data_IF_718587830203
#
_entry.id   IF_718587830203
#
_cell.length_a   1.000
_cell.length_b   1.000
_cell.length_c   1.000
_cell.angle_alpha   90.00
_cell.angle_beta   90.00
_cell.angle_gamma   90.00
#
_symmetry.space_group_name_H-M   'P 1'
#
loop_
_entity.id
_entity.type
_entity.pdbx_description
1 polymer ?
#
# COMPACT_ATOMS: atom_id res chain seq x y z
N UNK A 1 3.33 -14.87 12.98
CA UNK A 1 1.85 -13.82 12.43
C UNK A 1 1.64 -14.29 11.42
N UNK A 2 0.66 -15.00 11.03
CA UNK A 2 -0.19 -15.67 9.79
C UNK A 2 -1.02 -14.82 9.06
N UNK A 3 -1.27 -15.31 7.37
CA UNK A 3 -1.64 -14.22 6.72
C UNK A 3 -3.86 -14.00 6.82
N UNK A 4 -3.95 -15.31 7.77
CA UNK A 4 -5.47 -15.45 8.92
C UNK A 4 -5.53 -14.25 9.66
N UNK A 5 -4.48 -13.95 10.30
CA UNK A 5 -4.47 -13.09 11.29
C UNK A 5 -4.68 -11.07 10.79
N UNK A 6 -4.25 -11.01 9.88
CA UNK A 6 -3.85 -9.60 8.84
C UNK A 6 -5.56 -9.89 8.45
N UNK A 7 -6.03 -10.52 8.08
CA UNK A 7 -7.39 -10.55 7.46
C UNK A 7 -8.70 -10.35 8.50
N UNK A 8 -8.01 -11.13 9.63
CA UNK A 8 -9.43 -10.50 10.95
C UNK A 8 -8.97 -8.89 11.26
N UNK A 9 -7.77 -8.41 11.28
CA UNK A 9 -7.40 -7.44 11.53
C UNK A 9 -7.81 -6.37 10.42
N UNK A 10 -7.97 -6.83 9.55
CA UNK A 10 -8.60 -6.01 8.23
C UNK A 10 -9.98 -5.87 8.30
N UNK A 11 -10.69 -6.84 8.45
CA UNK A 11 -12.38 -7.43 8.24
C UNK A 11 -12.70 -6.22 9.55
N UNK A 12 -11.99 -5.94 10.89
CA UNK A 12 -12.42 -5.49 12.07
C UNK A 12 -12.23 -3.98 12.01
N UNK A 13 -11.32 -3.55 11.24
CA UNK A 13 -11.33 -1.97 10.27
C UNK A 13 -12.14 -1.76 9.37
N UNK A 14 -12.57 -1.97 8.97
CA UNK A 14 -13.18 -2.26 7.68
C UNK A 14 -15.01 -2.57 8.28
N UNK A 15 -15.62 -2.80 9.66
CA UNK A 15 -16.19 -3.25 9.44
C UNK A 15 -17.34 -2.52 10.12
N UNK A 16 -16.82 -1.55 10.96
CA UNK A 16 -17.21 -0.05 11.54
C UNK A 16 -17.37 1.41 10.74
N UNK A 17 -17.38 1.57 9.27
CA UNK A 17 -17.58 2.51 9.00
C UNK A 17 -19.29 2.73 8.69
N UNK A 18 -19.71 3.87 8.64
CA UNK A 18 -21.19 4.41 7.83
C UNK A 18 -20.89 4.03 6.58
N UNK A 19 -22.18 4.00 6.21
CA UNK A 19 -22.33 3.53 4.96
C UNK A 19 -22.25 4.53 4.12
N UNK A 20 -22.70 5.51 4.53
CA UNK A 20 -22.24 6.96 3.40
C UNK A 20 -20.64 6.84 2.96
N UNK A 21 -19.71 6.75 3.75
CA UNK A 21 -18.38 6.55 4.31
C UNK A 21 -18.00 5.78 2.82
N UNK A 22 -18.31 4.45 3.39
CA UNK A 22 -18.31 3.14 2.41
C UNK A 22 -18.30 3.21 0.90
N UNK A 23 -19.22 4.20 0.53
CA UNK A 23 -19.67 4.25 -0.84
C UNK A 23 -18.68 5.50 -1.31
N UNK A 24 -18.74 6.74 -0.35
CA UNK A 24 -17.89 7.70 -1.13
C UNK A 24 -16.42 7.70 -0.95
N UNK A 25 -15.87 6.52 -0.27
CA UNK A 25 -14.24 6.68 -0.49
C UNK A 25 -14.35 4.75 -0.99
N UNK A 26 -14.86 4.44 -1.73
CA UNK A 26 -15.01 2.77 -2.23
C UNK A 26 -14.22 1.75 -1.68
N UNK A 27 -14.39 1.75 -0.45
CA UNK A 27 -14.22 1.13 0.83
C UNK A 27 -13.82 -0.59 -0.08
N UNK A 28 -15.07 -0.90 -0.35
CA UNK A 28 -14.71 -2.67 -0.88
C UNK A 28 -13.45 -2.44 -1.88
N UNK A 29 -13.29 -1.60 -2.72
CA UNK A 29 -12.32 -1.62 -4.16
C UNK A 29 -10.78 -1.45 -3.17
N UNK A 30 -11.06 -0.61 -1.70
CA UNK A 30 -9.72 -0.86 -1.65
C UNK A 30 -9.55 -1.48 -0.61
N UNK A 31 -10.29 -2.34 -0.26
CA UNK A 31 -10.15 -3.79 0.68
C UNK A 31 -9.57 -4.83 -0.91
N UNK A 32 -10.41 -4.70 -1.94
CA UNK A 32 -9.29 -5.76 -2.90
C UNK A 32 -8.40 -5.05 -3.37
N UNK A 33 -8.35 -4.29 -3.49
CA UNK A 33 -6.38 -3.34 -4.15
C UNK A 33 -5.70 -3.94 -2.83
N UNK A 34 -5.95 -4.00 -1.20
CA UNK A 34 -4.89 -4.45 -0.64
C UNK A 34 -4.57 -6.11 -0.74
N UNK A 35 -5.40 -6.83 -0.99
CA UNK A 35 -5.64 -8.19 -0.95
C UNK A 35 -4.97 -8.60 -2.25
N UNK A 36 -4.97 -8.07 -3.41
CA UNK A 36 -3.96 -7.83 -4.75
C UNK A 36 -2.73 -7.20 -4.37
N UNK A 37 -2.60 -6.52 -3.49
CA UNK A 37 -1.00 -5.78 -3.34
C UNK A 37 -0.26 -6.86 -2.34
N UNK A 38 -0.80 -7.51 -1.58
CA UNK A 38 -0.54 -8.45 -0.44
C UNK A 38 0.16 -9.45 -1.50
N UNK A 39 -0.60 -10.27 -2.46
CA UNK A 39 -0.37 -11.14 -3.07
C UNK A 39 0.69 -10.95 -3.93
N UNK A 40 0.83 -9.84 -4.97
CA UNK A 40 2.09 -9.22 -5.70
C UNK A 40 2.92 -9.04 -4.47
N UNK A 41 3.00 -8.38 -3.86
CA UNK A 41 4.44 -8.55 -3.39
C UNK A 41 5.12 -9.81 -2.62
N UNK A 42 3.75 -10.63 -2.27
CA UNK A 42 4.77 -12.27 -1.96
C UNK A 42 5.02 -12.49 -3.06
N UNK A 43 5.00 -12.45 -4.24
CA UNK A 43 5.18 -13.35 -5.58
C UNK A 43 6.02 -12.31 -6.35
N UNK A 44 6.27 -10.79 -5.67
CA UNK A 44 7.95 -10.44 -6.15
C UNK A 44 8.92 -10.90 -5.52
N UNK A 45 8.71 -10.89 -3.92
CA UNK A 45 9.74 -11.70 -2.67
C UNK A 45 9.99 -12.87 -3.38
N UNK A 46 9.28 -13.80 -3.50
CA UNK A 46 9.62 -15.14 -4.29
C UNK A 46 10.13 -15.03 -5.52
N UNK A 47 10.06 -14.49 -6.64
CA UNK A 47 10.58 -14.35 -7.96
C UNK A 47 11.74 -13.67 -7.42
N UNK A 48 12.17 -13.19 -6.53
CA UNK A 48 13.78 -12.35 -5.74
C UNK A 48 14.36 -13.30 -4.92
N UNK A 49 13.66 -14.61 -4.94
CA UNK A 49 14.23 -15.70 -3.76
C UNK A 49 14.36 -15.59 -2.66
N UNK A 50 13.72 -14.25 -1.91
CA UNK A 50 13.89 -13.96 -0.15
C UNK A 50 13.51 -15.17 0.71
N UNK A 51 13.49 -15.40 1.83
CA UNK A 51 13.65 -16.10 2.52
C UNK A 51 11.71 -15.99 3.10
N UNK A 52 11.42 -17.67 3.03
CA UNK A 52 9.86 -17.74 2.98
C UNK A 52 9.30 -16.90 4.79
N UNK A 53 10.12 -16.53 5.66
CA UNK A 53 9.26 -15.35 6.68
C UNK A 53 9.43 -14.15 6.09
N UNK A 54 10.42 -13.96 5.02
CA UNK A 54 9.79 -12.43 4.44
C UNK A 54 8.95 -12.01 3.32
N UNK A 55 8.75 -14.03 3.09
CA UNK A 55 7.36 -13.34 2.03
C UNK A 55 6.05 -13.35 3.06
N UNK A 56 5.92 -14.37 4.15
CA UNK A 56 5.00 -14.15 4.84
C UNK A 56 4.74 -12.22 5.22
N UNK A 57 6.18 -11.88 5.78
CA UNK A 57 5.99 -10.47 5.23
C UNK A 57 5.22 -9.38 4.93
N UNK A 58 5.84 -9.74 3.72
CA UNK A 58 5.82 -9.09 2.21
C UNK A 58 4.30 -9.26 2.46
N UNK A 59 3.50 -10.43 1.90
CA UNK A 59 2.08 -10.39 2.54
C UNK A 59 1.46 -9.47 3.26
N UNK A 60 1.88 -9.80 4.57
CA UNK A 60 0.64 -9.24 5.44
C UNK A 60 0.93 -7.44 5.25
N UNK A 61 2.32 -6.90 4.81
CA UNK A 61 2.63 -5.32 4.77
C UNK A 61 1.58 -5.41 4.01
N UNK A 62 1.50 -5.90 2.65
CA UNK A 62 1.12 -5.33 1.35
C UNK A 62 -0.42 -5.53 1.65
N UNK A 63 -1.22 -6.25 2.30
CA UNK A 63 -2.62 -6.24 2.73
C UNK A 63 -2.98 -5.40 3.96
N UNK A 64 -2.04 -4.88 4.68
CA UNK A 64 -2.30 -3.63 5.67
C UNK A 64 -1.45 -2.55 4.89
N UNK A 65 -0.59 -2.15 4.31
CA UNK A 65 -0.12 -0.88 3.39
C UNK A 65 -0.99 0.30 3.72
N UNK A 66 -2.04 0.15 3.58
CA UNK A 66 -3.05 1.22 2.98
C UNK A 66 -4.31 1.50 4.52
N UNK A 67 -3.74 0.40 5.63
CA UNK A 67 -4.68 0.40 6.77
C UNK A 67 -4.85 2.01 7.43
N UNK A 68 -4.00 2.99 7.45
CA UNK A 68 -3.98 4.24 7.69
C UNK A 68 -5.15 5.13 6.78
N UNK A 69 -5.82 4.96 5.59
CA UNK A 69 -6.59 5.36 5.09
C UNK A 69 -8.23 5.22 5.27
N UNK A 70 -8.38 4.20 6.47
CA UNK A 70 -9.30 3.82 7.70
C UNK A 70 -9.22 4.65 8.41
N UNK A 71 -8.09 5.34 9.29
CA UNK A 71 -8.40 6.33 10.18
C UNK A 71 -8.85 7.60 9.48
N UNK A 72 -8.18 8.15 8.38
CA UNK A 72 -8.90 8.91 7.64
C UNK A 72 -10.37 9.09 7.21
N UNK A 73 -10.50 7.91 6.40
CA UNK A 73 -12.44 7.83 6.29
C UNK A 73 -13.29 8.07 7.74
N UNK A 74 -12.64 7.50 8.92
CA UNK A 74 -13.46 7.28 9.62
C UNK A 74 -13.59 8.91 10.80
N UNK A 75 -12.24 9.44 10.81
CA UNK A 75 -11.86 10.54 11.68
C UNK A 75 -11.53 11.85 11.14
N UNK A 76 -11.00 11.70 9.75
CA UNK A 76 -11.63 13.21 8.83
C UNK A 76 -11.94 13.11 7.22
N UNK A 77 -13.07 12.21 7.35
CA UNK A 77 -13.50 12.41 5.78
C UNK A 77 -13.58 13.26 4.96
N UNK A 78 -14.07 14.34 5.30
CA UNK A 78 -14.14 15.95 4.80
C UNK A 78 -12.61 16.20 4.31
N UNK A 79 -11.72 16.27 5.27
CA UNK A 79 -10.25 16.36 4.80
C UNK A 79 -9.92 15.71 3.76
N UNK A 80 -9.72 14.12 3.78
CA UNK A 80 -9.18 13.24 3.13
C UNK A 80 -10.05 13.21 2.22
N UNK A 81 -11.55 13.73 1.88
CA UNK A 81 -11.97 14.02 0.59
C UNK A 81 -11.23 14.89 -0.56
N UNK A 82 -10.87 16.04 0.58
CA UNK A 82 -10.20 17.27 -0.21
C UNK A 82 -9.33 16.94 -0.72
N UNK A 83 -8.06 16.07 -0.27
CA UNK A 83 -6.64 15.79 -0.42
C UNK A 83 -6.79 15.16 -1.39
N UNK A 84 -7.59 14.28 -1.89
CA UNK A 84 -7.51 13.31 -2.95
C UNK A 84 -8.73 13.76 -4.32
N UNK A 85 -9.22 15.01 -3.85
CA UNK A 85 -9.69 15.83 -4.89
C UNK A 85 -8.19 16.58 -5.88
N UNK A 86 -7.40 17.55 -4.49
CA UNK A 86 -6.30 18.45 -4.80
C UNK A 86 -5.44 17.34 -5.50
N UNK A 87 -5.38 16.33 -4.88
CA UNK A 87 -4.06 14.93 -5.79
C UNK A 87 -4.35 14.96 -6.68
N UNK A 88 -5.55 14.81 -7.69
CA UNK A 88 -5.99 14.74 -8.67
C UNK A 88 -6.12 15.78 -9.21
N UNK A 89 -5.96 17.14 -9.17
CA UNK A 89 -6.54 18.38 -9.92
C UNK A 89 -4.95 18.87 -10.05
N UNK A 90 -3.86 18.35 -9.57
CA UNK A 90 -2.50 19.39 -9.61
C UNK A 90 -1.81 17.64 -10.35
N UNK A 91 -2.48 16.49 -10.37
CA UNK A 91 -1.43 15.48 -10.72
C UNK A 91 -0.23 15.66 -9.42
N UNK A 92 -0.67 15.39 -8.48
CA UNK A 92 0.33 15.09 -6.82
C UNK A 92 -0.14 13.98 -5.89
N UNK A 93 0.68 13.20 -5.78
CA UNK A 93 1.24 12.46 -4.94
C UNK A 93 -0.06 12.32 -3.45
N UNK A 94 -1.04 11.66 -3.73
CA UNK A 94 -2.55 11.61 -1.96
C UNK A 94 -1.53 11.83 -0.90
N UNK A 95 -0.57 10.57 -0.88
CA UNK A 95 0.22 11.51 0.20
C UNK A 95 0.36 12.36 0.39
N UNK A 96 1.03 12.96 -0.36
CA UNK A 96 1.76 14.60 -0.88
C UNK A 96 0.69 15.27 0.02
N UNK A 97 -0.61 15.49 -1.08
CA UNK A 97 -1.64 16.34 -0.03
C UNK A 97 -2.02 16.47 1.47
N UNK A 98 -2.13 14.79 1.31
CA UNK A 98 -2.38 14.29 2.88
C UNK A 98 -1.96 15.21 3.76
N UNK A 99 -0.51 14.89 4.03
CA UNK A 99 0.96 15.58 4.74
C UNK A 99 0.76 17.31 4.84
N UNK A 100 0.03 17.72 3.55
CA UNK A 100 -0.08 19.51 3.60
C UNK A 100 -1.53 19.35 3.99
N UNK A 101 -2.53 18.92 4.07
CA UNK A 101 -4.15 19.31 4.62
C UNK A 101 -4.20 18.63 6.40
N UNK A 102 -3.57 17.61 6.76
CA UNK A 102 -3.49 16.74 7.76
C UNK A 102 -1.78 16.76 8.71
N UNK A 103 -1.11 17.12 8.03
CA UNK A 103 0.11 17.14 9.03
C UNK A 103 0.86 15.35 8.84
N UNK A 104 0.04 14.62 8.42
CA UNK A 104 0.23 12.81 8.04
C UNK A 104 -0.38 12.45 7.02
N UNK A 105 0.27 11.57 6.20
CA UNK A 105 0.28 10.58 5.81
C UNK A 105 -0.41 9.57 6.12
N UNK A 106 -1.41 8.57 5.45
CA UNK A 106 -1.82 7.58 5.51
C UNK A 106 -0.83 6.24 5.61
N UNK A 107 0.07 6.38 4.75
CA UNK A 107 1.28 5.49 5.41
C UNK A 107 1.98 5.94 7.02
N UNK A 108 2.29 6.94 6.65
CA UNK A 108 2.61 7.27 8.51
C UNK A 108 1.42 6.97 9.40
N UNK A 109 0.12 7.56 9.71
CA UNK A 109 -1.08 7.08 10.53
C UNK A 109 -1.01 5.33 10.52
N UNK A 110 -0.87 4.84 8.98
CA UNK A 110 -1.38 3.11 9.22
C UNK A 110 0.50 2.71 10.12
N UNK A 111 1.22 2.82 9.95
CA UNK A 111 2.88 2.40 10.74
C UNK A 111 2.52 2.56 11.75
N UNK A 112 2.21 3.91 12.41
CA UNK A 112 1.98 4.12 14.04
C UNK A 112 1.12 3.20 14.73
N UNK A 113 -0.26 3.33 13.92
CA UNK A 113 -1.51 2.24 14.49
C UNK A 113 -0.75 0.79 14.51
N UNK A 114 -0.12 0.36 13.38
CA UNK A 114 0.40 -1.13 13.27
C UNK A 114 1.59 -1.10 14.82
N UNK A 115 2.05 -0.32 14.87
CA UNK A 115 3.27 -0.22 15.89
C UNK A 115 2.14 -0.03 17.64
N UNK A 116 1.38 0.79 17.88
CA UNK A 116 0.66 0.58 18.34
C UNK A 116 -0.16 -1.03 19.13
N UNK A 117 -0.45 -1.61 17.98
CA UNK A 117 -1.17 -2.91 17.45
C UNK A 117 0.07 -3.80 18.22
N UNK A 118 1.37 -3.79 18.21
CA UNK A 118 2.74 -4.73 18.41
C UNK A 118 3.27 -5.83 17.41
N UNK A 119 2.76 -4.91 15.82
CA UNK A 119 3.48 -5.76 14.82
C UNK A 119 4.55 -5.73 14.62
N UNK A 120 4.95 -6.59 14.22
CA UNK A 120 6.13 -7.08 13.64
C UNK A 120 7.13 -5.34 12.64
N UNK A 121 8.59 -5.36 13.41
CA UNK A 121 8.78 -3.87 12.51
C UNK A 121 9.19 -3.95 11.66
N UNK A 122 9.72 -4.80 10.64
CA UNK A 122 9.34 -5.12 9.05
C UNK A 122 8.19 -4.78 8.30
N UNK A 123 7.00 -5.39 9.04
CA UNK A 123 5.44 -4.74 8.35
C UNK A 123 5.90 -3.21 8.73
N UNK A 124 6.11 -2.74 9.95
CA UNK A 124 5.64 -1.23 10.34
C UNK A 124 6.37 -0.48 9.17
N UNK A 125 7.47 -0.87 9.19
CA UNK A 125 8.61 -0.22 7.96
C UNK A 125 8.09 -0.11 6.75
N UNK A 126 7.33 -1.36 6.03
CA UNK A 126 6.65 -1.30 4.70
C UNK A 126 5.86 -0.33 4.67
N UNK A 127 4.81 -0.66 5.58
CA UNK A 127 3.69 0.21 5.63
C UNK A 127 3.77 1.76 5.88
N UNK A 128 4.51 2.08 6.72
CA UNK A 128 5.05 3.55 6.82
C UNK A 128 5.98 3.85 5.35
N UNK A 129 6.79 3.47 4.98
CA UNK A 129 7.03 3.94 3.34
C UNK A 129 7.13 3.44 2.64
N UNK A 130 5.67 2.63 1.89
CA UNK A 130 5.64 2.42 1.05
C UNK A 130 5.47 3.14 -0.21
N UNK A 131 5.08 4.51 -0.20
CA UNK A 131 5.48 5.38 -1.19
C UNK A 131 6.84 6.19 -1.23
N UNK A 132 7.54 6.07 -0.63
CA UNK A 132 9.16 6.62 -0.32
C UNK A 132 9.94 5.43 0.21
N UNK A 133 10.21 4.32 -0.56
CA UNK A 133 10.98 2.90 -0.02
C UNK A 133 12.33 3.60 0.38
N UNK A 134 12.96 4.32 -0.66
CA UNK A 134 14.90 5.35 -0.47
C UNK A 134 14.74 5.57 0.61
N UNK A 135 13.71 6.25 1.93
CA UNK A 135 14.03 6.58 2.98
C UNK A 135 14.07 5.69 3.96
N UNK A 136 13.99 4.39 3.30
CA UNK A 136 14.71 3.10 4.38
C UNK A 136 16.34 3.33 4.20
N UNK A 137 17.16 2.82 5.29
CA UNK A 137 18.28 2.90 5.03
C UNK A 137 18.97 1.57 4.45
N UNK A 138 18.48 0.85 3.94
CA UNK A 138 18.87 -0.33 2.66
C UNK A 138 19.11 -0.58 1.83
N UNK A 139 20.26 -0.44 1.74
CA UNK A 139 20.76 -0.37 0.09
C UNK A 139 20.76 -1.91 -0.38
N UNK A 140 19.98 -3.05 -0.08
CA UNK A 140 19.19 -4.33 -0.68
C UNK A 140 17.96 -4.50 -1.07
N UNK A 141 17.58 -5.15 -1.71
CA UNK A 141 16.18 -5.55 -1.73
C UNK A 141 15.42 -5.77 -1.03
N UNK A 142 14.03 -4.49 -0.62
CA UNK A 142 13.48 -5.14 1.27
C UNK A 142 11.95 -5.96 0.68
N UNK A 143 11.43 -6.09 1.70
CA UNK A 143 9.91 -6.13 2.10
C UNK A 143 9.09 -4.64 1.22
N UNK A 144 9.72 -3.42 1.85
CA UNK A 144 9.15 -2.42 1.66
C UNK A 144 9.32 -2.19 0.20
N UNK A 145 10.26 -2.61 -0.51
CA UNK A 145 10.61 -2.32 -2.10
C UNK A 145 9.59 -3.29 -2.35
N UNK A 146 9.19 -4.38 -2.34
CA UNK A 146 7.99 -5.56 -3.15
C UNK A 146 6.82 -4.88 -3.01
N UNK A 147 6.27 -3.86 -1.52
CA UNK A 147 5.02 -3.59 -0.93
C UNK A 147 5.15 -2.30 -2.32
N UNK A 148 6.15 -1.65 -2.18
CA UNK A 148 5.52 -0.22 -3.21
C UNK A 148 5.67 -0.56 -4.71
N UNK A 149 6.54 -1.61 -5.08
CA UNK A 149 6.40 -1.97 -6.65
C UNK A 149 4.75 -2.82 -6.72
N UNK A 150 4.12 -3.38 -5.89
CA UNK A 150 3.11 -3.86 -6.04
C UNK A 150 1.51 -3.18 -6.03
N UNK A 151 2.24 -1.97 -5.17
CA UNK A 151 0.66 -1.11 -4.79
C UNK A 151 0.70 0.11 -6.51
N UNK A 152 2.08 0.69 -6.43
CA UNK A 152 1.90 0.93 -8.20
C UNK A 152 1.78 0.06 -9.23
N UNK A 153 1.96 -1.24 -9.61
CA UNK A 153 1.75 -1.97 -10.31
C UNK A 153 0.20 -2.12 -10.24
N UNK A 154 -0.56 -2.06 -9.43
CA UNK A 154 -2.16 -2.27 -9.33
C UNK A 154 -2.92 -0.96 -9.54
N UNK A 155 -2.46 -0.48 -9.27
CA UNK A 155 -2.88 2.01 -9.31
C UNK A 155 -2.58 1.49 -10.88
N UNK A 156 -1.90 1.43 -11.19
CA UNK A 156 -1.57 2.18 -12.88
C UNK A 156 -2.94 1.15 -13.50
N UNK A 157 -3.48 0.01 -13.32
CA UNK A 157 -4.66 -0.69 -13.66
C UNK A 157 -5.94 0.01 -13.01
N UNK A 158 -5.96 0.77 -12.21
CA UNK A 158 -7.09 0.85 -11.48
C UNK A 158 -7.60 2.25 -11.62
N UNK A 159 -7.83 2.84 -12.65
CA UNK A 159 -7.95 4.71 -12.77
C UNK A 159 -9.46 4.70 -12.37
N UNK A 160 -9.55 4.50 -10.61
CA UNK A 160 -10.52 4.71 -9.77
C UNK A 160 -10.98 6.13 -8.92
N UNK A 161 -12.49 6.68 -9.03
CA UNK A 161 -12.18 7.68 -8.87
C UNK A 161 -12.14 8.07 -7.05
N UNK A 162 -12.12 7.12 -6.35
CA UNK A 162 -11.80 7.16 -5.02
C UNK A 162 -10.32 6.91 -4.53
N UNK A 163 -8.85 6.50 -5.40
CA UNK A 163 -7.92 7.19 -5.28
C UNK A 163 -7.54 8.38 -6.04
N UNK A 164 -6.31 9.09 -4.99
CA UNK A 164 -5.92 10.11 -5.52
C UNK A 164 -4.92 10.06 -6.81
N UNK A 165 -4.19 10.80 -7.30
CA UNK A 165 -2.99 10.63 -8.38
C UNK A 165 -2.24 9.76 -7.30
N UNK A 166 -1.58 8.68 -8.29
CA UNK A 166 -0.53 7.92 -8.10
C UNK A 166 0.43 8.40 -8.93
N UNK A 167 1.72 8.14 -8.41
CA UNK A 167 2.83 8.45 -9.24
C UNK A 167 3.53 7.61 -9.82
N UNK A 168 4.47 7.66 -11.12
CA UNK A 168 4.87 6.42 -11.75
C UNK A 168 5.49 5.85 -11.18
N UNK A 169 5.94 4.70 -11.35
CA UNK A 169 6.91 3.75 -10.63
C UNK A 169 8.47 4.44 -10.67
N UNK A 170 9.69 4.53 -9.80
CA UNK A 170 10.75 5.20 -9.92
C UNK A 170 11.72 3.84 -10.44
N UNK A 171 12.17 4.18 -11.84
CA UNK A 171 12.86 3.45 -12.64
C UNK A 171 14.29 3.57 -11.84
N UNK A 172 14.65 4.58 -11.77
CA UNK A 172 16.31 4.88 -11.21
C UNK A 172 16.40 4.17 -10.11
N UNK A 173 15.69 4.38 -9.59
CA UNK A 173 15.15 3.53 -7.73
C UNK A 173 15.56 2.19 -8.10
N UNK A 174 14.32 1.44 -8.67
CA UNK A 174 14.58 0.07 -9.05
C UNK A 174 16.14 -0.35 -9.87
N UNK A 175 16.45 0.66 -10.65
CA UNK A 175 17.96 0.19 -11.25
C UNK A 175 19.29 0.25 -10.10
N UNK A 176 19.05 1.62 -8.93
CA UNK A 176 19.97 1.74 -8.11
C UNK A 176 20.14 0.09 -6.76
N UNK A 177 18.75 -1.28 -7.10
CA UNK A 177 18.58 -1.81 -6.76
C UNK A 177 18.95 -2.93 -7.29
N UNK A 178 19.20 -3.29 -8.47
CA UNK A 178 19.46 -4.09 -9.88
C UNK A 178 18.24 -4.79 -9.83
N UNK A 179 16.74 -4.28 -9.64
CA UNK A 179 15.87 -4.82 -10.03
C UNK A 179 14.93 -4.48 -11.49
N UNK A 180 15.36 -3.43 -11.97
CA UNK A 180 14.46 -2.93 -12.95
C UNK A 180 14.26 -3.73 -13.76
N UNK A 181 14.77 -4.94 -14.53
CA UNK A 181 14.91 -5.80 -15.46
C UNK A 181 13.41 -6.49 -15.27
N UNK A 182 13.25 -6.91 -13.83
CA UNK A 182 12.02 -7.35 -13.58
C UNK A 182 10.89 -6.77 -13.65
N UNK A 183 10.48 -5.72 -14.03
CA UNK A 183 9.09 -5.01 -14.22
C UNK A 183 8.51 -6.29 -15.11
N UNK A 184 8.84 -6.23 -16.33
CA UNK A 184 7.94 -7.07 -17.42
C UNK A 184 7.55 -8.68 -16.69
N UNK A 185 8.32 -8.77 -15.97
CA UNK A 185 7.59 -10.27 -14.84
C UNK A 185 6.56 -10.20 -14.35
N UNK A 186 6.92 -9.04 -13.19
CA UNK A 186 6.16 -8.73 -12.30
C UNK A 186 4.30 -8.34 -13.01
N UNK A 187 4.28 -7.79 -14.00
CA UNK A 187 3.53 -6.65 -14.74
C UNK A 187 2.40 -8.73 -15.31
N UNK A 188 3.58 -9.00 -15.53
CA UNK A 188 3.29 -10.62 -16.13
C UNK A 188 2.23 -11.15 -15.13
N UNK A 189 2.96 -11.41 -13.75
CA UNK A 189 2.46 -12.00 -12.46
C UNK A 189 1.01 -11.12 -11.69
N UNK A 190 1.26 -9.92 -11.76
CA UNK A 190 -0.19 -9.40 -11.81
C UNK A 190 -1.56 -9.28 -12.64
N UNK A 191 -1.14 -9.64 -13.86
CA UNK A 191 -2.06 -10.19 -14.61
C UNK A 191 -2.81 -11.22 -14.59
N UNK A 192 -1.69 -12.61 -14.15
CA UNK A 192 -2.14 -13.43 -13.79
C UNK A 192 -3.33 -13.77 -12.23
N UNK A 193 -2.78 -12.53 -11.32
CA UNK A 193 -3.70 -12.84 -10.29
C UNK A 193 -5.36 -11.88 -9.84
N UNK A 194 -5.21 -11.63 -11.12
CA UNK A 194 -6.53 -10.84 -11.78
C UNK A 194 -7.09 -12.23 -12.69
N UNK A 195 -6.81 -13.36 -12.79
CA UNK A 195 -7.60 -14.22 -13.63
C UNK A 195 -8.50 -15.04 -12.96
N UNK A 196 -8.06 -15.69 -11.66
CA UNK A 196 -8.39 -16.57 -10.54
C UNK A 196 -9.39 -15.63 -9.95
#
# INVERSE_FOLDING_TARGET
FKASEALILTNGVFSELPEPSIRRFCVDQLQEHCMRVGTLARAICNGLHLPEDQLDVASMAGILHDAGKMILISSFPDEYWRSILESRSRYFPVFGAERQALQASHAELGGYLLDLWGLPSPIIEAVTYHHEPWLCSQSVFSVTDAVYIASLIDHERQSNLADGWSEPINIEYLQSLGVADQMDSWLRLHKATLAE
#
